data_IF_878221791291
#
_entry.id   IF_878221791291
#
_cell.length_a   1.000
_cell.length_b   1.000
_cell.length_c   1.000
_cell.angle_alpha   90.00
_cell.angle_beta   90.00
_cell.angle_gamma   90.00
#
_symmetry.space_group_name_H-M   'P 1'
#
loop_
_entity.id
_entity.type
_entity.pdbx_description
1 polymer ?
#
# COMPACT_ATOMS: atom_id res chain seq x y z
N UNK A 1 -20.36 26.55 -61.35
CA UNK A 1 -21.28 25.93 -60.37
C UNK A 1 -19.83 26.14 -59.08
N UNK A 2 -21.06 26.09 -58.11
CA UNK A 2 -20.23 26.47 -56.83
C UNK A 2 -19.59 25.61 -55.99
N UNK A 3 -18.35 25.26 -55.94
CA UNK A 3 -17.69 24.11 -55.12
C UNK A 3 -17.62 23.97 -53.70
N UNK A 4 -18.51 22.80 -53.51
CA UNK A 4 -18.39 22.54 -52.17
C UNK A 4 -17.42 22.39 -51.33
N UNK A 5 -17.02 23.36 -50.89
CA UNK A 5 -15.38 22.46 -49.86
C UNK A 5 -16.31 21.83 -48.88
N UNK A 6 -15.89 20.77 -48.44
CA UNK A 6 -16.56 19.88 -46.82
C UNK A 6 -16.11 20.87 -45.84
N UNK A 7 -17.01 20.80 -45.16
CA UNK A 7 -16.44 21.32 -43.93
C UNK A 7 -15.26 20.71 -42.74
N UNK A 8 -14.54 21.58 -42.31
CA UNK A 8 -13.42 20.51 -41.35
C UNK A 8 -13.73 19.96 -40.64
N UNK A 9 -14.03 18.23 -40.56
CA UNK A 9 -14.46 17.52 -39.58
C UNK A 9 -14.07 18.01 -38.25
N UNK A 10 -15.18 18.54 -37.48
CA UNK A 10 -14.91 18.77 -36.16
C UNK A 10 -13.56 17.67 -35.77
N UNK A 11 -12.53 19.04 -35.18
CA UNK A 11 -11.34 18.45 -34.33
C UNK A 11 -11.42 18.27 -32.88
N UNK A 12 -11.58 16.95 -32.63
CA UNK A 12 -12.14 16.01 -31.16
C UNK A 12 -10.86 16.88 -30.32
N UNK A 13 -10.93 17.47 -29.29
CA UNK A 13 -9.75 17.90 -28.45
C UNK A 13 -9.96 17.23 -26.98
N UNK A 14 -8.33 16.52 -26.72
CA UNK A 14 -8.82 15.49 -25.95
C UNK A 14 -8.86 16.04 -24.15
N UNK A 15 -8.77 17.27 -24.38
CA UNK A 15 -9.26 18.18 -23.53
C UNK A 15 -10.11 19.62 -23.76
N UNK A 16 -11.42 19.22 -24.39
CA UNK A 16 -12.38 20.04 -24.91
C UNK A 16 -12.71 21.06 -23.62
N UNK A 17 -12.99 20.86 -22.47
CA UNK A 17 -12.95 21.51 -20.97
C UNK A 17 -11.43 22.19 -20.49
N UNK A 18 -10.62 22.08 -21.30
CA UNK A 18 -9.30 22.89 -20.78
C UNK A 18 -8.74 22.10 -20.28
N UNK A 19 -7.18 22.19 -19.54
CA UNK A 19 -6.24 21.85 -18.82
C UNK A 19 -6.73 21.24 -17.46
N UNK A 20 -6.96 22.54 -16.58
CA UNK A 20 -7.34 22.64 -15.00
C UNK A 20 -8.18 21.00 -14.91
N UNK A 21 -9.63 20.83 -16.00
CA UNK A 21 -10.79 20.26 -15.84
C UNK A 21 -10.39 19.09 -16.17
N UNK A 22 -9.32 18.97 -17.27
CA UNK A 22 -8.66 17.50 -17.46
C UNK A 22 -7.31 16.59 -16.72
N UNK A 23 -7.17 17.75 -15.95
CA UNK A 23 -5.76 17.36 -15.08
C UNK A 23 -6.17 15.68 -14.72
N UNK A 24 -6.97 15.11 -14.36
CA UNK A 24 -6.34 13.73 -13.75
C UNK A 24 -6.42 12.98 -14.93
N UNK A 25 -7.37 12.90 -15.80
CA UNK A 25 -6.99 12.35 -16.73
C UNK A 25 -5.86 12.82 -17.27
N UNK A 26 -4.96 13.41 -17.62
CA UNK A 26 -3.59 14.04 -18.13
C UNK A 26 -2.84 13.32 -17.31
N UNK A 27 -2.97 13.12 -15.76
CA UNK A 27 -2.16 12.74 -15.06
C UNK A 27 -2.31 11.12 -15.32
N UNK A 28 -3.49 10.41 -15.17
CA UNK A 28 -3.45 8.94 -15.30
C UNK A 28 -2.79 8.57 -17.45
N UNK A 29 -2.62 9.40 -18.09
CA UNK A 29 -2.21 8.95 -19.27
C UNK A 29 -0.49 8.96 -18.88
N UNK A 30 -0.34 9.84 -18.54
CA UNK A 30 1.03 10.38 -18.45
C UNK A 30 1.90 9.40 -17.59
N UNK A 31 1.10 8.89 -16.30
CA UNK A 31 1.37 7.85 -15.48
C UNK A 31 1.74 6.50 -16.20
N UNK A 32 0.36 6.44 -17.08
CA UNK A 32 0.36 4.98 -17.75
C UNK A 32 1.47 4.90 -19.24
N UNK A 33 1.62 6.38 -20.15
CA UNK A 33 3.18 6.00 -20.71
C UNK A 33 3.93 5.81 -20.56
N UNK A 34 4.47 6.32 -19.00
CA UNK A 34 5.77 6.77 -18.70
C UNK A 34 5.90 4.97 -17.67
N UNK A 35 5.14 4.46 -17.46
CA UNK A 35 5.04 2.98 -16.55
C UNK A 35 5.56 3.54 -15.02
N UNK A 36 5.16 4.88 -14.43
CA UNK A 36 4.78 4.95 -13.05
C UNK A 36 3.66 3.94 -12.34
N UNK A 37 4.19 2.80 -12.25
CA UNK A 37 3.38 1.64 -11.62
C UNK A 37 3.57 1.97 -10.15
N UNK A 38 2.63 1.98 -9.19
CA UNK A 38 3.23 1.91 -7.40
C UNK A 38 3.71 0.91 -7.47
N UNK A 39 5.22 1.43 -7.14
CA UNK A 39 6.32 -0.10 -6.30
C UNK A 39 5.69 0.21 -4.59
N UNK A 40 5.79 -0.97 -4.55
CA UNK A 40 5.75 -1.50 -2.63
C UNK A 40 6.97 -2.43 -2.86
N UNK A 41 7.98 -1.97 -1.31
CA UNK A 41 8.75 -2.24 -1.14
C UNK A 41 8.67 -2.76 0.50
N UNK A 42 8.73 -4.51 0.16
CA UNK A 42 8.80 -4.88 1.57
C UNK A 42 10.35 -5.31 1.95
N UNK A 43 10.67 -4.76 3.39
CA UNK A 43 12.27 -5.15 4.28
C UNK A 43 11.96 -6.37 5.04
N UNK A 44 12.45 -8.01 4.15
CA UNK A 44 12.10 -8.76 4.96
C UNK A 44 13.59 -9.37 5.73
N UNK A 45 13.67 -10.18 6.75
CA UNK A 45 15.13 -10.55 7.54
C UNK A 45 14.34 -11.14 8.24
N UNK A 46 16.07 -12.52 9.11
CA UNK A 46 16.08 -13.22 10.11
C UNK A 46 15.55 -11.94 11.43
N UNK A 47 14.89 -12.63 12.54
CA UNK A 47 14.87 -11.67 14.00
C UNK A 47 16.22 -11.53 14.04
N UNK A 48 16.39 -10.36 15.00
CA UNK A 48 17.43 -9.68 15.69
C UNK A 48 18.15 -8.90 14.64
N UNK A 49 17.87 -8.75 13.49
CA UNK A 49 18.45 -7.72 11.58
C UNK A 49 18.01 -6.56 12.03
N UNK A 50 18.38 -5.55 11.99
CA UNK A 50 17.98 -4.12 12.14
C UNK A 50 17.07 -3.51 10.64
N UNK A 51 15.71 -4.81 9.97
CA UNK A 51 15.44 -4.31 9.16
C UNK A 51 14.21 -3.08 9.21
N UNK A 52 13.92 -2.69 10.43
CA UNK A 52 13.23 -1.71 10.80
C UNK A 52 14.10 -0.25 10.54
N UNK A 53 14.98 0.00 10.98
CA UNK A 53 16.07 1.17 11.19
C UNK A 53 16.00 1.20 9.93
N UNK A 54 16.43 0.08 9.09
CA UNK A 54 17.13 0.40 7.92
C UNK A 54 15.50 0.31 6.94
N UNK A 55 14.57 0.37 6.99
CA UNK A 55 13.67 0.80 6.83
C UNK A 55 12.86 1.91 7.03
N UNK A 56 13.36 2.56 7.91
CA UNK A 56 13.29 3.94 8.39
C UNK A 56 14.26 4.73 7.50
N UNK A 57 15.47 4.76 7.14
CA UNK A 57 16.60 5.03 6.49
C UNK A 57 16.32 5.71 5.06
N UNK A 58 15.46 4.01 4.98
CA UNK A 58 15.30 4.50 3.39
C UNK A 58 14.23 4.95 2.69
N UNK A 59 12.75 5.23 4.05
CA UNK A 59 11.77 6.26 3.16
C UNK A 59 12.31 7.33 3.90
N UNK A 60 13.21 7.74 4.46
CA UNK A 60 13.75 9.21 5.03
C UNK A 60 14.80 9.52 3.39
N UNK A 61 15.25 8.63 2.84
CA UNK A 61 16.14 9.17 1.74
C UNK A 61 15.59 9.26 0.29
N UNK A 62 13.85 8.37 0.64
CA UNK A 62 13.19 9.05 -0.76
C UNK A 62 12.15 9.50 -0.71
N UNK A 63 12.49 10.04 0.70
CA UNK A 63 10.69 10.94 1.14
C UNK A 63 9.20 9.69 0.77
N UNK A 64 9.50 8.84 0.50
CA UNK A 64 8.13 7.74 1.30
C UNK A 64 7.59 7.43 1.94
N UNK A 65 6.25 7.34 2.10
CA UNK A 65 5.87 7.15 3.54
C UNK A 65 5.87 5.83 3.94
N UNK A 66 6.29 5.66 5.13
CA UNK A 66 6.84 4.08 5.80
C UNK A 66 5.66 4.18 6.32
N UNK A 67 5.20 2.00 6.14
CA UNK A 67 4.41 1.55 6.49
C UNK A 67 5.35 0.43 7.25
N UNK A 68 5.08 0.68 8.85
CA UNK A 68 5.88 -0.06 9.77
C UNK A 68 4.88 -1.23 10.22
N UNK A 69 5.10 -2.39 10.68
CA UNK A 69 4.13 -2.99 11.04
C UNK A 69 3.29 -2.62 12.25
N UNK A 70 3.95 -2.13 13.67
CA UNK A 70 3.23 -2.13 14.10
C UNK A 70 2.21 -0.92 13.92
N UNK A 71 2.31 0.24 13.12
CA UNK A 71 1.32 0.93 13.01
C UNK A 71 -0.28 -0.08 11.68
N UNK A 72 0.41 -1.25 11.04
CA UNK A 72 -0.75 -1.83 10.44
C UNK A 72 -1.24 -2.39 11.68
N UNK A 73 -0.76 -3.10 12.57
CA UNK A 73 -1.13 -3.92 13.70
C UNK A 73 -2.34 -3.00 14.08
N UNK A 74 -1.85 -2.25 14.91
CA UNK A 74 -3.16 -1.12 15.32
C UNK A 74 -4.08 -0.88 14.95
N UNK A 75 -3.44 -0.50 13.61
CA UNK A 75 -4.81 -0.09 12.65
C UNK A 75 -5.59 -1.42 12.38
N UNK A 76 -5.39 -2.34 12.01
CA UNK A 76 -6.10 -3.49 11.88
C UNK A 76 -6.93 -3.64 13.43
N UNK A 77 -6.46 -4.17 14.60
CA UNK A 77 -6.69 -3.65 15.90
C UNK A 77 -7.86 -2.65 15.99
N UNK A 78 -8.01 -1.98 15.32
CA UNK A 78 -8.89 -0.40 15.71
C UNK A 78 -9.71 -0.69 14.60
N UNK A 79 -9.47 -1.78 13.51
CA UNK A 79 -10.77 -1.78 12.60
C UNK A 79 -11.79 -2.68 12.61
N UNK A 80 -13.15 -2.17 12.67
CA UNK A 80 -14.48 -3.41 12.75
C UNK A 80 -14.39 -4.05 11.76
N UNK A 81 -13.43 -4.38 11.34
CA UNK A 81 -13.67 -5.73 10.35
C UNK A 81 -13.53 -7.05 10.88
N UNK A 82 -13.57 -8.33 10.12
CA UNK A 82 -13.39 -9.75 10.25
C UNK A 82 -12.26 -10.22 11.07
N UNK A 83 -11.40 -9.25 9.90
CA UNK A 83 -9.87 -9.47 10.35
C UNK A 83 -9.00 -8.82 11.55
N UNK A 84 -9.63 -7.17 12.12
CA UNK A 84 -9.71 -7.09 13.44
C UNK A 84 -10.04 -7.49 14.13
N UNK A 85 -11.15 -8.50 14.12
CA UNK A 85 -11.74 -9.45 14.98
C UNK A 85 -10.93 -10.32 15.96
N UNK A 86 -10.63 -11.14 14.74
CA UNK A 86 -9.41 -12.30 14.79
C UNK A 86 -8.20 -11.56 15.22
N UNK A 87 -7.77 -10.56 14.85
CA UNK A 87 -6.47 -9.80 15.33
C UNK A 87 -6.58 -10.01 16.87
N UNK A 88 -7.56 -9.68 17.35
CA UNK A 88 -8.06 -8.94 19.01
C UNK A 88 -8.23 -10.08 19.83
N UNK A 89 -8.93 -11.21 18.69
CA UNK A 89 -9.14 -13.36 20.01
C UNK A 89 -7.59 -13.42 20.06
N UNK A 90 -6.68 -13.40 18.46
CA UNK A 90 -5.60 -13.90 18.64
C UNK A 90 -4.45 -13.17 19.64
N UNK A 91 -4.52 -11.86 19.81
CA UNK A 91 -4.00 -11.28 21.20
C UNK A 91 -4.05 -11.40 22.88
N UNK A 92 -5.53 -11.95 22.61
CA UNK A 92 -5.99 -12.36 24.00
C UNK A 92 -6.07 -13.59 24.09
N UNK A 93 -5.73 -14.63 23.12
CA UNK A 93 -5.06 -16.20 23.46
C UNK A 93 -3.50 -15.76 23.79
N UNK A 94 -2.87 -15.09 23.33
CA UNK A 94 -1.02 -14.61 23.26
C UNK A 94 -0.86 -13.98 25.21
N UNK A 95 -1.81 -12.84 25.60
CA UNK A 95 -1.84 -12.40 26.59
C UNK A 95 -2.15 -13.51 27.85
N UNK A 96 -3.34 -14.45 27.40
CA UNK A 96 -3.11 -15.65 28.70
C UNK A 96 -2.32 -16.70 28.35
N UNK A 97 -2.13 -16.82 27.57
CA UNK A 97 -0.84 -17.66 27.53
C UNK A 97 0.53 -17.50 28.15
N UNK A 98 0.57 -16.35 27.92
CA UNK A 98 1.74 -15.33 28.85
C UNK A 98 2.06 -15.58 30.33
N UNK A 99 0.49 -15.55 30.76
CA UNK A 99 0.35 -14.89 32.48
C UNK A 99 -0.06 -17.08 32.82
N UNK A 100 0.57 -17.48 32.10
CA UNK A 100 0.79 -18.85 32.92
C UNK A 100 1.73 -19.38 32.86
N UNK A 101 2.54 -19.79 33.76
CA UNK A 101 4.13 -20.01 34.03
C UNK A 101 4.11 -21.70 33.87
N UNK A 102 3.01 -22.49 33.27
CA UNK A 102 2.71 -23.70 32.73
C UNK A 102 3.14 -23.83 30.84
N UNK A 103 2.83 -22.59 30.54
CA UNK A 103 2.45 -22.91 28.87
C UNK A 103 3.80 -22.77 28.70
N UNK A 104 4.10 -23.74 27.41
CA UNK A 104 5.25 -23.79 26.27
C UNK A 104 4.65 -22.91 26.00
N UNK A 105 5.41 -22.07 26.14
CA UNK A 105 5.28 -20.55 25.15
C UNK A 105 4.59 -20.80 23.38
N UNK A 106 4.06 -19.96 23.22
CA UNK A 106 3.31 -20.01 21.64
C UNK A 106 4.16 -20.78 20.27
N UNK A 107 5.35 -20.52 20.03
CA UNK A 107 6.22 -20.73 19.36
C UNK A 107 6.47 -21.80 19.37
N UNK A 108 5.65 -22.93 18.58
CA UNK A 108 5.34 -23.84 17.39
C UNK A 108 5.35 -22.96 16.34
N UNK A 109 6.74 -22.48 15.78
CA UNK A 109 6.85 -21.58 14.67
C UNK A 109 6.69 -22.99 13.48
N UNK A 110 5.54 -22.50 12.48
CA UNK A 110 5.50 -23.73 11.66
C UNK A 110 6.72 -23.88 10.30
N UNK A 111 7.37 -25.10 10.75
CA UNK A 111 8.69 -25.72 9.44
C UNK A 111 8.39 -24.88 8.04
N UNK A 112 7.88 -23.89 7.90
CA UNK A 112 7.78 -23.09 6.65
C UNK A 112 8.19 -21.80 6.99
N UNK A 113 8.73 -21.68 8.34
CA UNK A 113 8.80 -20.13 8.59
C UNK A 113 10.39 -20.01 9.52
N UNK A 114 11.25 -21.41 9.21
CA UNK A 114 12.45 -21.49 9.71
C UNK A 114 13.13 -22.06 8.97
#
# INVERSE_FOLDING_TARGET
EPTEHPAPARFRWWCEEGLAANAGKVAEEFCRWRRLDPVRFCIVGPPGTPVAEFAKLLAERYALPPVAFDHVVEETRNADTALGQQLRDRLEEIAVALNNPKSQGPFLVPASLT
#
